data_IF_533103052612
#
_entry.id   IF_533103052612
#
_cell.length_a   1.000
_cell.length_b   1.000
_cell.length_c   1.000
_cell.angle_alpha   90.00
_cell.angle_beta   90.00
_cell.angle_gamma   90.00
#
_symmetry.space_group_name_H-M   'P 1'
#
loop_
_entity.id
_entity.type
_entity.pdbx_description
1 polymer ?
#
# COMPACT_ATOMS: atom_id res chain seq x y z
N UNK A 1 -5.50 -15.10 8.86
CA UNK A 1 -6.02 -13.78 9.55
C UNK A 1 -4.78 -14.01 10.24
N UNK A 2 -4.32 -13.12 10.84
CA UNK A 2 -3.13 -11.85 11.46
C UNK A 2 -2.99 -12.97 12.79
N UNK A 3 -1.82 -12.81 13.51
CA UNK A 3 -1.47 -13.43 14.82
C UNK A 3 -2.69 -13.14 15.78
N UNK A 4 -2.85 -11.87 15.84
CA UNK A 4 -3.76 -10.94 16.93
C UNK A 4 -5.40 -11.11 17.04
N UNK A 5 -6.10 -11.91 15.57
CA UNK A 5 -7.09 -12.02 15.66
C UNK A 5 -7.49 -14.08 15.53
N UNK A 6 -6.11 -14.64 15.80
CA UNK A 6 -6.17 -15.66 16.14
C UNK A 6 -6.41 -16.25 17.24
N UNK A 7 -5.23 -15.35 18.22
CA UNK A 7 -5.10 -15.76 19.26
C UNK A 7 -6.05 -15.14 20.62
N UNK A 8 -6.08 -13.99 20.00
CA UNK A 8 -7.54 -13.03 20.47
C UNK A 8 -9.07 -13.71 20.59
N UNK A 9 -9.40 -14.24 19.52
CA UNK A 9 -10.71 -13.89 18.55
C UNK A 9 -10.93 -15.51 17.98
N UNK A 10 -10.31 -16.02 17.66
CA UNK A 10 -9.95 -17.80 17.15
C UNK A 10 -10.18 -18.61 17.97
N UNK A 11 -9.37 -18.86 18.69
CA UNK A 11 -8.77 -19.83 19.82
C UNK A 11 -9.71 -19.67 20.91
N UNK A 12 -9.71 -20.43 21.25
CA UNK A 12 -10.62 -20.43 23.35
C UNK A 12 -9.60 -19.85 24.06
N UNK A 13 -9.97 -18.90 24.88
CA UNK A 13 -9.12 -18.26 25.98
C UNK A 13 -8.28 -18.72 26.84
N UNK A 14 -8.64 -20.34 26.86
CA UNK A 14 -7.95 -21.17 27.97
C UNK A 14 -6.70 -21.71 26.78
N UNK A 15 -6.85 -22.02 25.81
CA UNK A 15 -6.14 -22.26 24.70
C UNK A 15 -4.53 -21.70 24.59
N UNK A 16 -4.60 -20.29 24.68
CA UNK A 16 -4.18 -19.06 25.16
C UNK A 16 -3.08 -19.11 26.12
N UNK A 17 -1.31 -19.54 25.93
CA UNK A 17 -1.04 -19.18 27.48
C UNK A 17 -0.92 -17.97 27.49
N UNK A 18 -0.68 -17.02 29.08
CA UNK A 18 -0.76 -15.97 28.91
C UNK A 18 0.46 -15.28 29.03
N UNK A 19 1.31 -15.85 29.07
CA UNK A 19 2.64 -15.36 28.11
C UNK A 19 3.15 -14.39 27.25
N UNK A 20 2.13 -15.37 26.36
CA UNK A 20 1.42 -14.88 24.55
C UNK A 20 0.56 -13.42 24.33
N UNK A 21 -0.39 -14.06 25.31
CA UNK A 21 -1.50 -12.87 25.56
C UNK A 21 -0.58 -11.36 25.52
N UNK A 22 0.47 -11.45 26.83
CA UNK A 22 1.46 -10.43 27.01
C UNK A 22 2.49 -9.82 26.01
N UNK A 23 2.94 -10.56 25.46
CA UNK A 23 3.65 -10.76 24.69
C UNK A 23 2.94 -9.69 23.64
N UNK A 24 2.11 -10.49 22.64
CA UNK A 24 1.38 -9.84 21.96
C UNK A 24 0.65 -8.40 22.28
N UNK A 25 0.39 -8.23 23.11
CA UNK A 25 0.14 -6.92 23.39
C UNK A 25 1.03 -5.79 23.74
N UNK A 26 2.03 -6.43 23.89
CA UNK A 26 3.51 -5.39 23.30
C UNK A 26 4.27 -5.75 22.08
N UNK A 27 3.52 -5.98 21.43
CA UNK A 27 4.55 -6.40 20.24
C UNK A 27 3.94 -5.06 19.18
N UNK A 28 4.65 -4.60 18.44
CA UNK A 28 4.79 -3.49 17.23
C UNK A 28 4.25 -4.35 16.60
N UNK A 29 3.57 -3.67 15.41
CA UNK A 29 3.06 -4.37 13.64
C UNK A 29 4.00 -3.95 12.42
N UNK A 30 4.17 -4.58 11.88
CA UNK A 30 5.11 -3.81 10.56
C UNK A 30 3.93 -2.86 10.30
N UNK A 31 4.49 -1.87 9.33
CA UNK A 31 3.78 -1.00 8.56
C UNK A 31 3.51 -2.01 7.54
N UNK A 32 2.11 -1.47 7.20
CA UNK A 32 1.05 -1.60 6.25
C UNK A 32 1.42 -0.93 4.96
N UNK A 33 0.78 -1.12 3.46
CA UNK A 33 1.06 0.20 2.76
C UNK A 33 -0.11 0.00 1.91
N UNK A 34 0.29 1.67 0.88
CA UNK A 34 -0.51 2.04 0.03
C UNK A 34 0.01 1.04 -1.13
N UNK A 35 -0.99 1.01 -1.63
CA UNK A 35 -0.43 0.45 -3.10
C UNK A 35 -1.32 0.79 -4.69
N UNK A 36 -0.86 0.90 -5.55
CA UNK A 36 -1.23 1.50 -6.84
C UNK A 36 -1.40 0.35 -7.78
N UNK A 37 -2.33 -0.09 -8.19
CA UNK A 37 -2.59 -0.87 -9.64
C UNK A 37 -2.72 0.11 -10.65
N UNK A 38 -1.85 -0.08 -11.33
CA UNK A 38 -2.14 0.80 -12.50
C UNK A 38 -2.45 0.43 -14.01
N UNK A 39 -3.14 -0.05 -14.86
CA UNK A 39 -3.21 0.02 -15.76
C UNK A 39 -2.76 0.83 -17.38
N UNK A 40 -1.95 0.33 -18.01
CA UNK A 40 -1.36 1.17 -19.46
C UNK A 40 -1.92 1.07 -20.56
N UNK A 41 -1.15 1.79 -20.98
CA UNK A 41 -2.19 2.12 -22.77
C UNK A 41 -0.69 1.22 -23.80
N UNK A 42 0.42 1.07 -22.93
CA UNK A 42 1.41 0.75 -23.68
C UNK A 42 1.63 -0.17 -23.00
N UNK A 43 2.54 -1.44 -23.43
CA UNK A 43 3.57 -2.51 -22.87
C UNK A 43 4.70 -1.63 -21.64
N UNK A 44 4.62 -2.14 -20.44
CA UNK A 44 5.31 -1.68 -19.60
C UNK A 44 7.33 -0.95 -20.03
N UNK A 45 7.53 -2.94 -20.41
CA UNK A 45 8.80 -2.58 -21.34
C UNK A 45 9.47 -1.17 -22.55
N UNK A 46 8.09 -1.08 -23.12
CA UNK A 46 8.20 0.43 -23.84
C UNK A 46 8.86 1.69 -22.71
N UNK A 47 8.55 1.69 -21.53
CA UNK A 47 8.52 2.60 -20.63
C UNK A 47 9.87 2.63 -20.04
N UNK A 48 10.45 1.15 -20.17
CA UNK A 48 11.61 0.65 -19.23
C UNK A 48 11.59 -0.11 -18.24
N UNK A 49 10.70 -0.42 -17.98
CA UNK A 49 10.69 -1.30 -16.98
C UNK A 49 10.82 -2.62 -17.64
N UNK A 50 11.53 -3.11 -16.43
CA UNK A 50 12.45 -4.53 -16.47
C UNK A 50 11.10 -5.55 -15.72
N UNK A 51 11.72 -7.38 -15.82
CA UNK A 51 11.46 -8.41 -14.96
C UNK A 51 12.74 -7.85 -13.75
N UNK A 52 12.28 -7.12 -12.75
CA UNK A 52 13.03 -6.31 -11.36
C UNK A 52 12.14 -5.68 -10.43
N UNK A 53 12.12 -6.10 -9.49
CA UNK A 53 11.72 -5.05 -8.24
C UNK A 53 12.22 -4.03 -8.30
N UNK A 54 12.33 -2.50 -9.20
CA UNK A 54 12.26 -1.68 -8.97
C UNK A 54 12.31 -0.54 -7.07
N UNK A 55 13.49 -0.51 -6.49
CA UNK A 55 13.11 0.50 -5.47
C UNK A 55 13.54 2.28 -5.58
N UNK A 56 12.33 3.05 -5.08
CA UNK A 56 13.01 4.37 -5.09
C UNK A 56 13.09 4.86 -4.05
N UNK A 57 14.76 5.15 -3.38
CA UNK A 57 14.82 6.00 -2.03
C UNK A 57 14.99 7.72 -2.18
N UNK A 58 14.30 8.34 -1.42
CA UNK A 58 14.46 9.66 -1.62
C UNK A 58 16.14 10.23 -0.55
N UNK A 59 17.27 10.72 -1.60
CA UNK A 59 18.45 10.61 -0.73
C UNK A 59 18.71 11.97 -0.24
N UNK A 60 17.20 12.87 0.04
CA UNK A 60 17.72 13.59 1.14
C UNK A 60 16.93 13.86 2.01
N UNK A 61 16.71 12.18 2.62
CA UNK A 61 15.71 11.87 3.71
C UNK A 61 16.78 10.67 4.69
N UNK A 62 16.20 10.96 5.96
CA UNK A 62 17.02 9.86 6.58
C UNK A 62 16.68 8.72 6.38
N UNK A 63 17.54 7.06 6.87
CA UNK A 63 16.69 6.18 6.04
C UNK A 63 15.75 6.15 7.24
N UNK A 64 15.55 6.48 8.59
CA UNK A 64 14.67 5.73 9.19
C UNK A 64 13.57 6.77 8.61
N UNK A 65 13.47 7.86 8.21
CA UNK A 65 12.20 8.08 7.33
C UNK A 65 11.67 7.14 6.14
N UNK A 66 12.22 6.31 5.80
CA UNK A 66 11.69 5.66 4.04
C UNK A 66 10.90 4.66 4.56
N UNK A 67 10.58 4.64 5.56
CA UNK A 67 9.17 3.53 6.56
C UNK A 67 8.20 4.45 7.10
N UNK A 68 8.34 5.60 7.00
CA UNK A 68 7.92 6.30 7.69
C UNK A 68 6.03 6.65 7.54
N UNK A 69 5.99 6.68 6.04
CA UNK A 69 4.18 6.16 5.63
C UNK A 69 4.12 7.92 5.11
N UNK A 70 4.89 8.67 5.33
CA UNK A 70 4.85 10.11 4.82
C UNK A 70 5.40 9.62 3.00
N UNK A 71 4.47 10.00 2.23
CA UNK A 71 4.67 9.76 0.85
C UNK A 71 6.05 10.70 0.05
N UNK A 72 5.96 11.72 0.69
CA UNK A 72 6.93 12.56 0.06
C UNK A 72 8.28 12.20 0.62
N UNK A 73 8.70 11.17 1.85
CA UNK A 73 9.78 10.79 2.40
C UNK A 73 9.87 9.16 1.92
N UNK A 74 9.12 8.35 2.32
CA UNK A 74 8.86 7.05 2.10
C UNK A 74 9.20 6.41 1.09
N UNK A 75 10.06 5.25 1.42
CA UNK A 75 10.69 4.68 -0.24
C UNK A 75 9.09 4.06 -0.93
N UNK A 76 9.18 3.69 -2.45
CA UNK A 76 8.83 3.44 -3.49
C UNK A 76 9.60 2.28 -3.79
N UNK A 77 8.51 0.76 -3.98
CA UNK A 77 8.64 0.08 -4.98
C UNK A 77 7.70 -0.50 -5.79
N UNK A 78 8.31 -0.64 -6.99
CA UNK A 78 7.39 -0.95 -8.32
C UNK A 78 7.90 -2.20 -8.91
N UNK A 79 7.20 -3.18 -9.16
CA UNK A 79 6.77 -4.05 -10.16
C UNK A 79 5.98 -3.46 -11.25
N UNK A 80 6.39 -4.35 -12.71
CA UNK A 80 5.87 -4.39 -13.78
C UNK A 80 5.29 -6.09 -14.48
N UNK A 81 4.44 -6.91 -13.46
CA UNK A 81 3.95 -8.31 -13.91
C UNK A 81 4.27 -8.16 -15.22
N UNK A 82 3.40 -7.67 -16.18
CA UNK A 82 3.13 -7.90 -17.50
C UNK A 82 4.13 -8.05 -18.42
N UNK A 83 5.79 -8.04 -17.58
CA UNK A 83 7.05 -8.18 -18.13
C UNK A 83 7.18 -9.18 -18.39
N UNK A 84 6.88 -10.41 -17.14
CA UNK A 84 7.01 -11.65 -16.76
C UNK A 84 6.09 -12.35 -17.13
N UNK A 85 4.51 -12.16 -17.31
CA UNK A 85 3.02 -13.05 -17.48
C UNK A 85 2.95 -11.69 -18.89
N UNK A 86 2.82 -11.91 -20.41
CA UNK A 86 1.94 -10.79 -20.99
C UNK A 86 0.29 -11.22 -20.58
N UNK A 87 0.02 -12.23 -20.18
CA UNK A 87 -1.26 -12.43 -20.08
C UNK A 87 -2.03 -12.09 -19.17
N UNK A 88 -2.08 -10.99 -18.48
CA UNK A 88 -2.37 -9.75 -17.14
C UNK A 88 -2.84 -9.00 -17.78
N UNK A 89 -2.33 -8.40 -19.11
CA UNK A 89 -3.02 -7.44 -19.85
C UNK A 89 -3.56 -7.92 -21.05
N UNK A 90 -4.10 -6.96 -21.70
CA UNK A 90 -4.71 -7.03 -23.38
C UNK A 90 -3.75 -6.95 -23.92
N UNK A 91 -3.54 -7.44 -25.27
CA UNK A 91 -1.80 -7.30 -26.06
C UNK A 91 -1.83 -5.60 -26.35
N UNK A 92 -0.28 -5.31 -26.62
CA UNK A 92 -0.08 -3.55 -26.32
C UNK A 92 -0.44 -3.30 -25.60
N UNK A 93 -0.85 -3.96 -24.05
CA UNK A 93 -1.04 -2.67 -22.86
C UNK A 93 -0.24 -3.22 -21.68
N UNK A 94 -0.07 -2.74 -20.34
CA UNK A 94 1.41 -3.09 -19.47
C UNK A 94 0.25 -3.00 -18.45
N UNK A 95 1.13 -3.28 -16.99
CA UNK A 95 0.66 -2.98 -15.72
C UNK A 95 1.84 -2.82 -14.42
N UNK A 96 1.63 -1.85 -14.13
CA UNK A 96 2.45 -1.83 -12.83
C UNK A 96 1.89 -1.70 -11.42
N UNK A 97 2.43 -2.68 -10.43
CA UNK A 97 2.08 -2.11 -9.07
C UNK A 97 3.00 -1.14 -8.31
N UNK A 98 2.79 -0.28 -7.67
CA UNK A 98 3.31 0.48 -6.80
C UNK A 98 3.16 0.08 -5.18
N UNK A 99 3.83 0.13 -4.48
CA UNK A 99 3.71 0.18 -3.23
C UNK A 99 4.87 1.03 -2.51
N UNK A 100 4.15 1.77 -1.49
CA UNK A 100 5.03 2.56 -0.51
C UNK A 100 4.63 2.50 1.26
N UNK A 101 5.37 2.38 2.06
CA UNK A 101 4.92 1.59 3.66
C UNK A 101 3.76 2.70 3.60
N UNK A 102 2.97 2.34 4.40
CA UNK A 102 1.33 3.91 4.53
C UNK A 102 1.51 2.92 6.38
N UNK A 103 0.79 3.59 6.97
CA UNK A 103 0.12 3.42 8.12
C UNK A 103 -1.38 3.84 8.57
N UNK A 104 -1.95 2.95 9.26
CA UNK A 104 -3.33 3.35 9.32
C UNK A 104 -4.05 4.65 9.89
N UNK A 105 -3.14 4.49 10.64
CA UNK A 105 -2.99 5.96 11.76
C UNK A 105 -2.49 7.28 10.62
N UNK A 106 -2.57 7.10 9.63
CA UNK A 106 -1.42 8.37 8.62
C UNK A 106 -3.13 9.55 8.89
N UNK A 107 -2.81 10.53 8.91
CA UNK A 107 -3.23 12.17 9.23
C UNK A 107 -4.99 11.24 9.64
N UNK A 108 -4.92 10.74 10.83
CA UNK A 108 -5.74 10.80 11.79
C UNK A 108 -6.99 9.55 10.95
N UNK A 109 -6.28 8.23 11.14
CA UNK A 109 -7.03 7.07 10.27
C UNK A 109 -7.34 7.44 8.49
N UNK A 110 -6.49 8.11 7.80
CA UNK A 110 -6.90 8.44 6.99
C UNK A 110 -8.41 9.52 6.18
N UNK A 111 -8.60 10.33 8.04
CA UNK A 111 -9.89 10.83 7.28
C UNK A 111 -11.30 10.07 7.58
N UNK A 112 -10.96 8.40 7.68
CA UNK A 112 -12.31 8.03 8.15
C UNK A 112 -12.97 7.96 9.15
N UNK A 113 -14.41 7.54 9.38
CA UNK A 113 -15.14 7.77 10.34
C UNK A 113 -15.43 6.36 10.72
N UNK A 114 -15.46 6.11 12.28
CA UNK A 114 -15.58 4.68 12.48
C UNK A 114 -17.59 4.86 13.11
N UNK A 115 -18.16 3.98 12.22
CA UNK A 115 -19.51 3.98 12.80
C UNK A 115 -19.97 2.74 13.88
N UNK A 116 -21.18 2.76 14.18
CA UNK A 116 -21.58 2.19 15.75
C UNK A 116 -21.02 0.84 15.94
N UNK A 117 -20.21 -0.22 14.88
CA UNK A 117 -19.94 -1.62 14.74
C UNK A 117 -18.40 -1.41 15.03
N UNK A 118 -18.15 -0.28 15.13
CA UNK A 118 -16.75 0.29 14.95
C UNK A 118 -15.88 -0.54 13.43
N UNK A 119 -16.40 -0.20 12.28
CA UNK A 119 -15.81 -0.38 10.93
C UNK A 119 -15.45 0.85 9.83
N UNK A 120 -14.68 1.22 9.29
CA UNK A 120 -14.17 2.34 9.06
C UNK A 120 -14.64 2.66 7.79
N UNK A 121 -15.60 3.80 8.16
CA UNK A 121 -16.44 4.65 6.89
C UNK A 121 -15.57 5.52 6.08
N UNK A 122 -15.73 5.15 4.92
CA UNK A 122 -14.90 5.91 4.11
C UNK A 122 -15.84 7.28 3.52
N UNK A 123 -14.98 8.06 4.05
CA UNK A 123 -15.54 9.48 3.30
C UNK A 123 -14.67 10.29 2.22
N UNK A 124 -15.59 11.88 1.58
CA UNK A 124 -15.18 12.36 0.75
C UNK A 124 -13.57 12.48 0.93
N UNK A 125 -13.65 12.90 2.52
CA UNK A 125 -12.14 13.40 2.53
C UNK A 125 -11.12 12.04 2.56
N UNK A 126 -11.45 11.06 3.17
CA UNK A 126 -10.75 9.58 2.48
C UNK A 126 -10.35 9.93 1.00
N UNK A 127 -11.47 10.09 0.42
CA UNK A 127 -11.01 10.06 -1.11
C UNK A 127 -9.90 11.13 -1.64
N UNK A 128 -10.12 12.16 -1.26
CA UNK A 128 -9.48 13.48 -1.72
C UNK A 128 -8.13 13.02 -0.98
N UNK A 129 -7.80 12.61 -0.16
CA UNK A 129 -6.65 12.36 0.49
C UNK A 129 -5.78 11.27 -0.28
N UNK A 130 -6.40 9.70 0.04
CA UNK A 130 -6.34 8.88 -1.08
C UNK A 130 -5.59 9.35 -2.59
N UNK A 131 -6.39 9.95 -3.28
CA UNK A 131 -5.92 10.43 -4.18
C UNK A 131 -4.50 11.29 -3.90
N UNK A 132 -5.05 12.73 -3.49
CA UNK A 132 -3.51 13.26 -2.82
C UNK A 132 -2.09 12.35 -2.95
N UNK A 133 -2.27 11.54 -2.12
CA UNK A 133 -0.77 10.72 -2.09
C UNK A 133 -0.78 10.13 -3.14
N UNK A 134 -1.56 9.76 -3.79
CA UNK A 134 -1.33 8.54 -5.14
C UNK A 134 -0.83 9.55 -6.26
N UNK A 135 -1.29 11.21 -6.25
CA UNK A 135 -0.42 12.05 -7.62
C UNK A 135 0.96 12.27 -6.82
N UNK A 136 0.82 12.63 -5.34
CA UNK A 136 2.66 12.73 -5.10
C UNK A 136 3.55 11.40 -5.50
N UNK A 137 3.00 10.22 -5.30
CA UNK A 137 3.95 9.01 -5.50
C UNK A 137 4.23 9.14 -6.94
N UNK A 138 2.89 9.45 -8.33
CA UNK A 138 3.32 9.09 -9.42
C UNK A 138 4.31 10.49 -9.97
N UNK A 139 4.26 11.41 -9.07
CA UNK A 139 5.21 12.63 -9.32
C UNK A 139 6.56 12.34 -8.89
N UNK A 140 6.73 11.59 -8.16
CA UNK A 140 8.29 11.17 -7.61
C UNK A 140 8.49 10.09 -9.00
N UNK A 141 7.76 8.83 -9.01
CA UNK A 141 8.30 8.09 -10.10
C UNK A 141 8.53 8.80 -11.78
N UNK A 142 7.62 9.65 -11.83
CA UNK A 142 8.05 10.45 -13.11
C UNK A 142 9.46 11.57 -12.77
N UNK A 143 9.59 11.97 -11.90
CA UNK A 143 10.85 12.67 -11.68
C UNK A 143 12.12 11.53 -11.49
N UNK A 144 12.02 10.73 -11.49
CA UNK A 144 12.92 9.89 -10.79
C UNK A 144 13.46 8.61 -12.39
N UNK A 145 12.01 7.77 -12.54
CA UNK A 145 12.25 6.78 -13.88
C UNK A 145 11.78 6.82 -14.86
N UNK A 146 10.43 7.12 -14.55
CA UNK A 146 9.49 7.51 -15.73
C UNK A 146 8.49 8.50 -16.45
N UNK A 147 10.13 9.06 -16.95
CA UNK A 147 8.77 10.84 -17.32
C UNK A 147 7.60 10.80 -17.97
N UNK A 148 6.45 11.27 -17.92
CA UNK A 148 5.08 11.35 -18.77
C UNK A 148 4.49 9.51 -18.16
N UNK A 149 4.81 9.48 -17.23
CA UNK A 149 4.14 7.89 -16.77
C UNK A 149 2.55 8.11 -16.84
N UNK A 150 2.28 9.28 -16.23
CA UNK A 150 0.80 9.06 -16.21
C UNK A 150 -0.04 9.85 -17.91
N UNK A 151 0.51 9.87 -18.81
CA UNK A 151 -0.12 10.39 -19.89
C UNK A 151 0.00 9.01 -20.62
N UNK A 152 0.50 7.85 -19.74
CA UNK A 152 0.52 6.50 -20.46
C UNK A 152 -0.79 5.57 -19.31
N UNK A 153 -1.25 6.20 -18.56
CA UNK A 153 -2.26 5.46 -17.93
C UNK A 153 -3.67 5.52 -17.92
N UNK A 154 -4.37 3.90 -18.51
CA UNK A 154 -5.57 4.13 -18.61
C UNK A 154 -6.72 4.24 -17.39
N UNK A 155 -5.98 3.82 -16.28
CA UNK A 155 -6.66 4.20 -14.92
C UNK A 155 -5.57 2.81 -13.69
N UNK A 156 -6.04 3.57 -12.86
CA UNK A 156 -5.49 3.16 -11.39
C UNK A 156 -6.75 3.00 -10.46
N UNK A 157 -6.12 2.14 -9.74
CA UNK A 157 -6.75 1.42 -8.30
C UNK A 157 -5.44 2.17 -7.19
N UNK A 158 -6.34 2.23 -5.84
CA UNK A 158 -5.61 2.64 -4.92
C UNK A 158 -5.52 1.61 -3.61
N UNK A 159 -5.12 1.18 -2.70
CA UNK A 159 -5.59 0.59 -1.88
C UNK A 159 -4.92 0.99 -0.58
N UNK A 160 -5.41 1.22 0.60
CA UNK A 160 -4.69 1.41 1.71
C UNK A 160 -4.56 1.14 2.62
N UNK A 161 -4.27 1.27 4.33
CA UNK A 161 -3.87 0.64 5.24
C UNK A 161 -5.69 0.16 5.33
N UNK A 162 -6.74 1.05 5.52
CA UNK A 162 -8.09 0.69 5.69
C UNK A 162 -8.92 -0.28 4.51
N UNK A 163 -8.29 -0.32 3.52
CA UNK A 163 -8.43 -1.21 2.29
C UNK A 163 -8.22 -2.30 2.77
N UNK A 164 -7.03 -2.43 3.08
CA UNK A 164 -6.49 -4.06 3.74
C UNK A 164 -7.44 -4.37 4.81
N UNK A 165 -7.57 -3.48 6.24
CA UNK A 165 -7.89 -3.88 7.15
C UNK A 165 -9.53 -4.78 7.06
N UNK A 166 -10.37 -3.61 6.11
CA UNK A 166 -11.24 -4.05 5.34
C UNK A 166 -11.89 -5.50 4.84
N UNK A 167 -10.72 -6.35 3.98
CA UNK A 167 -10.19 -7.10 3.25
C UNK A 167 -9.72 -8.30 4.15
N UNK A 168 -8.74 -7.82 4.39
CA UNK A 168 -7.87 -9.39 5.12
C UNK A 168 -8.51 -9.55 6.88
N UNK A 169 -9.15 -8.56 7.16
CA UNK A 169 -9.54 -8.15 8.59
C UNK A 169 -8.54 -7.92 9.37
N UNK A 170 -7.15 -8.01 9.03
CA UNK A 170 -5.62 -8.50 10.27
C UNK A 170 -5.60 -6.70 10.76
N UNK A 171 -4.90 -6.62 11.80
CA UNK A 171 -5.11 -5.48 13.01
C UNK A 171 -4.05 -4.28 11.63
N UNK A 172 -4.66 -3.28 11.92
CA UNK A 172 -3.63 -1.94 11.10
C UNK A 172 -3.87 -2.18 10.17
N UNK A 173 -4.87 -3.76 8.65
CA UNK A 173 -4.56 -3.62 7.73
C UNK A 173 -2.62 -3.97 7.24
N UNK A 174 -2.15 -4.39 8.48
CA UNK A 174 -0.87 -5.25 8.13
C UNK A 174 -0.66 -6.22 7.75
#
# INVERSE_FOLDING_TARGET
>A
CDIDTLYNKLLPAEAVPQKLKEKLSKSELYSSSLTISVALNCTAESLGFKDVMLYLFNDETKRTEHISGDPHKSFISILAPTVRDKTLAPEGQGTLNIFVPAWMMYEDNWKTKVNEKGEFVRTDEYKALKEQFAQIIFERVEKQVCPNLREHILFYEVATPVTYHRYTHNKDGS
#
